data_IF_687655441672
#
_entry.id   IF_687655441672
#
_cell.length_a   1.000
_cell.length_b   1.000
_cell.length_c   1.000
_cell.angle_alpha   90.00
_cell.angle_beta   90.00
_cell.angle_gamma   90.00
#
_symmetry.space_group_name_H-M   'P 1'
#
loop_
_entity.id
_entity.type
_entity.pdbx_description
1 polymer ?
#
# COMPACT_ATOMS: atom_id res chain seq x y z
N UNK A 1 9.42 12.05 3.10
CA UNK A 1 8.99 11.48 3.48
C UNK A 1 7.78 11.33 4.82
N UNK A 2 6.83 11.37 4.09
CA UNK A 2 5.17 11.70 4.73
C UNK A 2 5.11 10.61 6.13
N UNK A 3 5.05 11.09 7.26
CA UNK A 3 4.75 11.03 8.75
C UNK A 3 3.72 9.63 8.59
N UNK A 4 3.84 8.39 9.26
CA UNK A 4 2.63 7.29 9.34
C UNK A 4 1.98 8.09 10.22
N UNK A 5 0.64 7.60 9.67
CA UNK A 5 -0.37 7.90 10.15
C UNK A 5 -1.21 7.40 11.26
N UNK A 6 -0.84 8.27 12.42
CA UNK A 6 -1.74 7.61 14.15
C UNK A 6 -3.21 6.96 13.74
N UNK A 7 -3.40 7.72 12.68
CA UNK A 7 -5.47 7.22 12.87
C UNK A 7 -5.23 6.12 12.21
N UNK A 8 -4.38 5.94 11.17
CA UNK A 8 -4.12 4.49 10.26
C UNK A 8 -3.78 3.63 11.72
N UNK A 9 -2.82 4.10 12.54
CA UNK A 9 -2.24 2.59 13.54
C UNK A 9 -3.21 2.37 14.30
N UNK A 10 -3.90 3.54 14.82
CA UNK A 10 -4.94 3.32 15.67
C UNK A 10 -6.29 2.62 15.15
N UNK A 11 -6.55 2.53 13.83
CA UNK A 11 -7.90 1.85 12.62
C UNK A 11 -7.31 0.55 13.16
N UNK A 12 -6.15 0.02 12.95
CA UNK A 12 -5.47 -0.90 12.54
C UNK A 12 -5.82 -2.12 14.09
N UNK A 13 -5.16 -1.05 14.82
CA UNK A 13 -5.28 -1.93 15.89
C UNK A 13 -7.10 -2.22 16.82
N UNK A 14 -7.27 -1.35 16.00
CA UNK A 14 -9.03 -1.42 16.60
C UNK A 14 -9.48 -2.40 15.73
N UNK A 15 -9.13 -2.90 14.69
CA UNK A 15 -9.70 -3.69 13.78
C UNK A 15 -9.09 -5.21 14.35
N UNK A 16 -7.55 -5.17 14.91
CA UNK A 16 -7.05 -6.90 15.56
C UNK A 16 -7.93 -6.75 16.80
N UNK A 17 -8.30 -6.11 17.74
CA UNK A 17 -9.10 -6.20 18.56
C UNK A 17 -10.55 -6.61 18.55
N UNK A 18 -10.68 -6.19 17.25
CA UNK A 18 -12.47 -6.70 17.11
C UNK A 18 -12.61 -8.41 16.69
N UNK A 19 -11.16 -8.92 16.72
CA UNK A 19 -10.95 -10.13 15.71
C UNK A 19 -10.63 -11.54 16.97
N UNK A 20 -10.21 -10.61 18.31
CA UNK A 20 -9.38 -11.26 19.12
C UNK A 20 -10.52 -12.50 19.99
N UNK A 21 -11.96 -12.43 20.13
CA UNK A 21 -12.21 -13.35 20.40
C UNK A 21 -12.66 -14.30 19.21
N UNK A 22 -13.38 -13.92 18.26
CA UNK A 22 -14.28 -14.34 17.34
C UNK A 22 -12.77 -15.39 16.29
N UNK A 23 -11.80 -14.63 16.06
CA UNK A 23 -10.50 -15.42 15.31
C UNK A 23 -9.48 -14.47 15.83
N UNK A 24 -9.02 -15.37 17.21
CA UNK A 24 -7.70 -15.14 17.40
C UNK A 24 -5.96 -14.82 16.53
N UNK A 25 -6.34 -15.77 15.45
CA UNK A 25 -5.33 -16.09 14.53
C UNK A 25 -5.47 -15.28 13.22
N UNK A 26 -6.35 -15.04 12.77
CA UNK A 26 -6.80 -13.24 12.36
C UNK A 26 -6.10 -12.07 12.87
N UNK A 27 -6.53 -12.16 14.57
CA UNK A 27 -6.07 -10.96 15.00
C UNK A 27 -4.58 -10.76 15.26
N UNK A 28 -3.81 -12.07 15.23
CA UNK A 28 -2.21 -12.02 15.44
C UNK A 28 -1.79 -11.76 14.05
N UNK A 29 -2.35 -12.30 12.59
CA UNK A 29 -2.13 -11.97 11.27
C UNK A 29 -1.90 -10.60 11.26
N UNK A 30 -3.00 -10.08 11.13
CA UNK A 30 -3.04 -8.26 11.76
C UNK A 30 -2.23 -7.43 12.40
N UNK A 31 -2.10 -8.12 13.41
CA UNK A 31 -0.60 -7.38 14.76
C UNK A 31 0.49 -7.17 13.53
N UNK A 32 1.06 -8.79 13.13
CA UNK A 32 2.31 -8.92 12.71
C UNK A 32 1.90 -8.35 11.56
N UNK A 33 1.41 -7.96 10.47
CA UNK A 33 1.27 -7.17 9.19
C UNK A 33 1.52 -5.79 9.78
N UNK A 34 0.88 -5.01 10.60
CA UNK A 34 1.36 -4.31 11.47
C UNK A 34 2.86 -3.84 11.65
N UNK A 35 3.19 -4.50 12.52
CA UNK A 35 4.75 -4.61 12.84
C UNK A 35 5.88 -4.41 11.54
N UNK A 36 5.20 -5.23 10.66
CA UNK A 36 5.92 -5.58 9.65
C UNK A 36 6.00 -4.12 8.47
N UNK A 37 5.02 -3.38 8.61
CA UNK A 37 4.27 -2.12 7.99
C UNK A 37 5.45 -1.02 8.78
N UNK A 38 5.29 -1.23 10.02
CA UNK A 38 6.06 0.06 10.73
C UNK A 38 7.45 -0.29 10.86
N UNK A 39 8.03 -1.72 10.43
CA UNK A 39 9.61 -1.94 10.71
C UNK A 39 9.72 -1.16 9.30
N UNK A 40 9.65 -1.41 8.54
CA UNK A 40 9.52 -0.87 6.77
C UNK A 40 9.92 0.67 6.91
N UNK A 41 9.01 1.20 7.43
CA UNK A 41 8.70 2.42 7.50
C UNK A 41 9.95 3.52 8.54
N UNK A 42 10.21 2.82 9.30
CA UNK A 42 10.86 3.24 10.44
C UNK A 42 12.67 3.02 10.11
N UNK A 43 12.90 2.33 8.72
CA UNK A 43 14.10 2.14 8.19
C UNK A 43 14.52 3.89 7.76
N UNK A 44 14.12 4.85 8.15
CA UNK A 44 14.51 5.86 7.75
C UNK A 44 15.12 6.47 6.41
N UNK A 45 15.65 7.12 6.24
CA UNK A 45 16.10 7.65 4.53
C UNK A 45 16.79 6.87 4.05
N UNK A 46 17.47 5.34 4.18
CA UNK A 46 17.94 4.04 3.96
C UNK A 46 17.15 3.73 2.64
N UNK A 47 17.57 3.67 1.36
CA UNK A 47 16.94 3.22 0.37
C UNK A 47 16.66 1.98 0.20
N UNK A 48 15.48 1.08 -0.46
CA UNK A 48 14.64 -0.36 -0.49
C UNK A 48 15.12 -0.38 -1.92
N UNK A 49 14.95 -1.87 -2.27
CA UNK A 49 14.52 -2.11 -3.52
C UNK A 49 13.48 -1.65 -4.31
N UNK A 50 12.86 -1.78 -5.36
CA UNK A 50 11.40 -1.52 -5.57
C UNK A 50 10.19 -3.21 -5.16
N UNK A 51 11.01 -3.85 -5.36
CA UNK A 51 9.96 -5.04 -4.90
C UNK A 51 9.81 -5.42 -3.36
N UNK A 52 11.12 -4.71 -2.95
CA UNK A 52 10.69 -4.50 -1.30
C UNK A 52 9.69 -3.74 -0.80
N UNK A 53 10.03 -2.31 -1.48
CA UNK A 53 8.04 -1.00 -1.10
C UNK A 53 7.13 -1.77 -1.80
N UNK A 54 7.11 -2.24 -2.93
CA UNK A 54 5.87 -3.38 -3.37
C UNK A 54 5.28 -4.02 -2.67
N UNK A 55 6.15 -4.98 -1.75
CA UNK A 55 6.14 -5.39 -0.75
C UNK A 55 5.14 -5.25 0.38
N UNK A 56 5.79 -3.54 1.07
CA UNK A 56 5.11 -2.89 1.82
C UNK A 56 4.12 -2.28 1.43
N UNK A 57 3.98 -1.79 -0.09
CA UNK A 57 2.34 -1.45 -0.47
C UNK A 57 1.47 -2.96 -0.24
N UNK A 58 1.50 -4.10 -0.76
CA UNK A 58 1.13 -5.25 -0.57
C UNK A 58 0.21 -5.77 0.46
N UNK A 59 1.52 -5.19 1.96
CA UNK A 59 0.98 -5.14 3.00
C UNK A 59 0.19 -4.22 3.97
N UNK A 60 0.77 -3.12 3.07
CA UNK A 60 -0.51 -1.77 3.51
C UNK A 60 -2.07 -1.98 2.98
N UNK A 61 -2.02 -2.62 2.18
CA UNK A 61 -3.78 -3.04 1.24
C UNK A 61 -4.40 -3.89 1.95
N UNK A 62 -3.38 -5.17 2.13
CA UNK A 62 -3.93 -6.10 3.63
C UNK A 62 -4.36 -5.74 4.75
N UNK A 63 -3.79 -4.68 5.47
CA UNK A 63 -4.58 -3.90 6.35
C UNK A 63 -5.27 -3.26 6.06
N UNK A 64 -5.80 -2.52 5.42
CA UNK A 64 -6.77 -2.06 4.61
C UNK A 64 -7.72 -2.42 4.33
N UNK A 65 -7.89 -4.29 3.36
CA UNK A 65 -8.66 -4.91 3.30
C UNK A 65 -9.07 -5.65 4.34
N UNK A 66 -8.56 -5.70 5.49
CA UNK A 66 -8.87 -6.41 6.72
C UNK A 66 -9.79 -5.22 7.75
N UNK A 67 -10.09 -4.03 7.36
CA UNK A 67 -10.57 -2.79 7.98
C UNK A 67 -11.40 -2.45 6.66
N UNK A 68 -11.55 -2.93 5.56
CA UNK A 68 -13.26 -2.71 4.90
C UNK A 68 -13.16 -4.26 3.87
N UNK A 69 -13.74 -4.39 4.48
CA UNK A 69 -13.66 -6.39 4.15
C UNK A 69 -14.53 -6.41 2.49
N UNK A 70 -14.13 -7.36 2.18
CA UNK A 70 -14.64 -7.17 0.64
C UNK A 70 -14.82 -6.26 -0.69
N UNK A 71 -13.88 -4.77 -0.19
CA UNK A 71 -14.21 -3.68 -0.42
C UNK A 71 -12.72 -3.57 -1.45
N UNK A 72 -11.63 -4.16 -1.30
CA UNK A 72 -10.33 -3.80 -2.17
C UNK A 72 -10.08 -5.18 -2.73
N UNK A 73 -9.59 -5.09 -4.04
CA UNK A 73 -9.30 -5.43 -5.04
C UNK A 73 -8.02 -5.07 -5.47
N UNK A 74 -7.00 -6.03 -5.47
CA UNK A 74 -5.39 -5.55 -5.77
C UNK A 74 -4.79 -6.33 -6.95
N UNK A 75 -4.27 -6.03 -7.52
CA UNK A 75 -3.52 -6.00 -9.03
C UNK A 75 -2.18 -4.93 -8.93
N UNK A 76 -1.04 -6.29 -7.99
CA UNK A 76 0.30 -5.63 -8.41
C UNK A 76 1.29 -6.41 -9.04
N UNK A 77 2.03 -5.92 -9.43
CA UNK A 77 3.17 -6.53 -10.81
C UNK A 77 4.21 -7.53 -10.09
N UNK A 78 4.35 -8.67 -10.41
CA UNK A 78 5.07 -9.44 -10.33
C UNK A 78 6.83 -8.84 -10.33
N UNK A 79 7.65 -9.05 -9.48
CA UNK A 79 8.86 -8.67 -9.02
C UNK A 79 9.34 -8.48 -10.29
N UNK A 80 9.49 -9.78 -11.19
CA UNK A 80 10.44 -9.98 -12.48
C UNK A 80 9.78 -8.42 -13.69
N UNK A 81 8.70 -8.06 -13.49
CA UNK A 81 8.38 -6.75 -13.96
C UNK A 81 8.58 -5.51 -13.62
N UNK A 82 9.60 -5.82 -12.68
CA UNK A 82 9.54 -4.22 -12.13
C UNK A 82 11.22 -4.27 -12.71
N UNK A 83 11.56 -2.61 -13.19
CA UNK A 83 12.53 -2.27 -13.33
C UNK A 83 13.86 -2.38 -11.55
N UNK A 84 15.10 -2.37 -11.83
CA UNK A 84 15.90 -2.66 -10.93
C UNK A 84 15.97 -1.08 -10.55
N UNK A 85 15.40 -1.35 -9.64
CA UNK A 85 15.80 0.62 -8.98
C UNK A 85 15.84 0.21 -7.46
N UNK A 86 16.12 1.37 -6.85
CA UNK A 86 16.02 1.87 -5.40
C UNK A 86 15.19 3.47 -5.16
N UNK A 87 14.41 3.49 -4.31
CA UNK A 87 13.36 4.16 -3.31
C UNK A 87 13.07 4.33 -2.14
N UNK A 88 12.71 5.36 -2.01
CA UNK A 88 12.80 6.15 -0.20
C UNK A 88 11.52 4.90 0.80
N UNK A 89 11.84 4.17 1.58
CA UNK A 89 10.59 3.51 1.92
C UNK A 89 9.44 4.56 2.54
N UNK A 90 8.46 4.12 1.70
CA UNK A 90 7.12 4.68 1.34
C UNK A 90 6.87 5.59 0.34
N UNK A 91 8.00 5.58 -0.26
CA UNK A 91 7.78 6.73 -1.61
C UNK A 91 6.73 5.80 -2.77
N UNK A 92 6.08 4.64 -3.11
CA UNK A 92 5.02 4.09 -3.22
C UNK A 92 4.21 4.24 -2.51
N UNK A 93 4.46 3.32 -1.28
CA UNK A 93 3.15 2.99 -0.54
C UNK A 93 2.65 4.26 -0.22
N UNK A 94 2.62 5.82 0.31
CA UNK A 94 2.09 6.66 0.48
C UNK A 94 1.32 7.34 -0.56
N UNK A 95 1.65 7.44 -1.50
CA UNK A 95 0.86 8.00 -3.10
C UNK A 95 -0.27 7.22 -3.06
N UNK A 96 -0.18 5.54 -2.91
CA UNK A 96 -1.27 4.50 -3.01
C UNK A 96 -2.46 5.21 -2.18
N UNK A 97 -1.22 5.52 -0.49
CA UNK A 97 -2.25 5.41 0.89
C UNK A 97 -3.55 6.42 0.07
N UNK A 98 -2.68 7.84 0.03
CA UNK A 98 -3.53 9.31 -0.29
C UNK A 98 -4.48 9.17 -1.64
N UNK A 99 -4.31 8.37 -2.69
CA UNK A 99 -5.37 8.25 -3.29
C UNK A 99 -6.33 6.85 -3.15
N UNK A 100 -6.12 5.64 -2.68
CA UNK A 100 -6.80 5.07 -2.10
C UNK A 100 -7.66 5.72 -0.68
N UNK A 101 -7.18 6.44 -0.21
CA UNK A 101 -7.93 7.44 0.74
C UNK A 101 -9.48 8.06 0.54
N UNK A 102 -9.14 9.23 -0.65
CA UNK A 102 -9.36 9.80 -1.23
C UNK A 102 -10.67 9.03 -2.10
N UNK A 103 -10.16 7.72 -2.70
CA UNK A 103 -11.39 6.94 -3.33
C UNK A 103 -12.44 6.45 -2.47
N UNK A 104 -11.92 5.94 -1.38
CA UNK A 104 -12.77 5.50 -0.13
C UNK A 104 -14.03 6.68 0.46
N UNK A 105 -13.69 7.96 0.29
CA UNK A 105 -14.61 8.87 1.08
C UNK A 105 -15.57 9.11 -0.35
N UNK A 106 -15.25 9.60 -1.49
CA UNK A 106 -15.69 9.72 -2.82
C UNK A 106 -16.65 8.94 -3.28
N UNK A 107 -16.75 7.21 -3.41
CA UNK A 107 -17.19 6.21 -3.57
C UNK A 107 -17.51 5.09 -2.46
N UNK A 108 -18.65 4.70 -2.90
CA UNK A 108 -19.06 3.18 -2.28
C UNK A 108 -18.92 1.66 -2.67
N UNK A 109 -18.79 0.57 -2.53
CA UNK A 109 -18.59 0.12 -3.62
C UNK A 109 -16.73 -0.61 -3.28
N UNK A 110 -16.86 -1.48 -3.90
CA UNK A 110 -15.18 -2.12 -4.29
C UNK A 110 -14.59 -1.45 -5.58
N UNK A 111 -13.21 -1.43 -4.98
CA UNK A 111 -12.74 -0.58 -5.86
C UNK A 111 -11.39 -1.33 -6.10
N UNK A 112 -11.00 -1.57 -7.36
CA UNK A 112 -9.23 -2.31 -7.87
C UNK A 112 -8.21 -1.27 -7.56
N UNK A 113 -7.19 -1.71 -7.43
CA UNK A 113 -5.94 -0.83 -6.88
C UNK A 113 -5.15 -1.59 -7.56
N UNK A 114 -4.72 -0.91 -8.92
CA UNK A 114 -3.54 -1.79 -9.82
C UNK A 114 -2.51 -0.42 -9.82
N UNK A 115 -1.16 -1.62 -9.85
CA UNK A 115 -0.14 -0.56 -10.12
C UNK A 115 0.72 -1.61 -11.39
N UNK A 116 0.78 -0.65 -12.39
CA UNK A 116 1.56 -0.69 -13.41
C UNK A 116 3.01 -0.16 -13.90
N UNK A 117 4.10 -1.02 -14.00
CA UNK A 117 5.41 -0.31 -14.17
C UNK A 117 4.82 0.21 -15.93
N UNK A 118 5.88 1.66 -15.62
CA UNK A 118 5.27 2.34 -17.14
C UNK A 118 6.92 3.39 -17.28
N UNK A 119 8.19 2.91 -17.24
CA UNK A 119 9.58 3.68 -17.70
C UNK A 119 10.36 3.69 -16.67
N UNK A 120 10.01 5.11 -16.08
CA UNK A 120 10.48 5.71 -14.80
C UNK A 120 9.39 5.90 -13.82
N UNK A 121 8.45 5.23 -13.83
CA UNK A 121 7.03 5.09 -13.13
C UNK A 121 6.20 4.36 -13.00
N UNK A 122 5.63 4.12 -11.93
CA UNK A 122 4.53 3.21 -11.71
C UNK A 122 3.09 4.44 -11.75
N UNK A 123 2.14 3.63 -12.94
CA UNK A 123 0.68 4.38 -12.90
C UNK A 123 -0.03 3.03 -11.99
N UNK A 124 -0.49 4.25 -10.99
CA UNK A 124 -1.40 3.72 -9.92
C UNK A 124 -2.54 3.89 -10.87
N UNK A 125 -3.97 2.94 -10.78
CA UNK A 125 -5.09 2.98 -11.37
C UNK A 125 -6.08 2.45 -10.12
N UNK A 126 -7.50 3.06 -10.22
CA UNK A 126 -8.14 3.29 -9.25
C UNK A 126 -9.51 2.99 -9.75
N UNK A 127 -10.23 2.16 -9.91
CA UNK A 127 -11.60 2.02 -10.88
C UNK A 127 -12.28 1.23 -10.17
N UNK A 128 -13.94 0.88 -10.27
CA UNK A 128 -14.61 0.05 -10.07
C UNK A 128 -14.65 -1.25 -10.85
N UNK A 129 -14.40 -2.70 -10.12
CA UNK A 129 -14.36 -3.91 -10.82
C UNK A 129 -15.74 -4.00 -11.29
N UNK A 130 -17.09 -3.76 -10.65
CA UNK A 130 -18.06 -4.05 -11.10
C UNK A 130 -18.65 -2.89 -12.05
N UNK A 131 -18.13 -1.88 -12.07
CA UNK A 131 -18.94 -0.86 -13.26
C UNK A 131 -17.90 -0.06 -13.44
N UNK A 132 -17.02 -1.09 -14.96
CA UNK A 132 -16.18 -0.61 -15.99
C UNK A 132 -16.20 0.73 -16.70
N UNK A 133 -17.72 1.03 -16.97
CA UNK A 133 -18.00 2.20 -17.43
C UNK A 133 -17.60 3.18 -16.63
N UNK A 134 -18.00 3.52 -15.65
CA UNK A 134 -17.48 4.66 -15.19
C UNK A 134 -16.06 5.45 -14.59
N UNK A 135 -15.65 6.15 -14.71
CA UNK A 135 -14.40 7.21 -14.98
C UNK A 135 -13.48 6.33 -13.18
N UNK A 136 -12.46 5.87 -14.10
CA UNK A 136 -11.46 5.80 -12.81
C UNK A 136 -10.29 7.10 -12.87
N UNK A 137 -10.17 6.68 -11.34
CA UNK A 137 -8.62 7.59 -11.13
C UNK A 137 -7.28 7.17 -11.67
N UNK A 138 -6.15 7.67 -12.27
CA UNK A 138 -5.11 7.85 -12.75
C UNK A 138 -3.98 8.71 -11.77
N UNK A 139 -2.97 7.78 -11.08
CA UNK A 139 -1.77 8.68 -10.96
C UNK A 139 -0.35 7.85 -11.26
N UNK A 140 0.13 8.90 -11.36
CA UNK A 140 1.40 8.69 -12.27
C UNK A 140 2.73 8.85 -10.64
N UNK A 141 3.29 7.94 -10.49
CA UNK A 141 4.15 7.87 -8.98
C UNK A 141 5.26 7.54 -10.06
N UNK A 142 5.87 8.70 -9.90
CA UNK A 142 7.75 8.63 -10.53
C UNK A 142 8.70 8.00 -9.17
N UNK A 143 9.22 6.78 -10.04
CA UNK A 143 10.37 6.41 -9.32
C UNK A 143 11.33 7.19 -8.93
N UNK A 144 11.57 8.03 -8.08
CA UNK A 144 13.35 8.79 -7.77
C UNK A 144 13.69 7.86 -7.52
N UNK A 145 14.90 8.18 -8.85
CA UNK A 145 16.18 7.19 -8.43
C UNK A 145 17.14 7.32 -7.09
N UNK A 146 17.21 6.96 -5.71
CA UNK A 146 17.45 6.72 -4.85
C UNK A 146 18.64 5.75 -4.96
N UNK A 147 20.20 6.35 -5.18
CA UNK A 147 21.31 5.90 -5.81
C UNK A 147 21.89 4.70 -4.73
N UNK A 148 21.91 3.46 -5.01
CA UNK A 148 22.24 2.44 -3.94
C UNK A 148 23.77 2.61 -3.29
N UNK A 149 24.07 3.86 -3.14
CA UNK A 149 25.32 4.12 -2.41
C UNK A 149 25.21 5.24 -1.61
N UNK A 150 24.39 5.68 -1.04
CA UNK A 150 23.81 6.42 0.16
C UNK A 150 23.67 5.64 1.61
N UNK A 151 24.49 4.75 1.79
CA UNK A 151 24.45 3.60 3.15
C UNK A 151 25.84 4.74 3.88
N UNK A 152 25.50 5.56 4.32
CA UNK A 152 26.32 5.79 5.53
C UNK A 152 26.08 6.21 6.89
#
# INVERSE_FOLDING_TARGET
MAPVSVHFVNNVLAVAASYIEEDAERARDVLAELGAFLTHRLRGSRAVSLPEELEHVRVYLSLESARFVDRIVVELPDAVELPDVYVGPGDVQGPVADALGRWLIQHHGRVRVALRPRGEALDLQLDRPDDPAQPGERVRIPLGLATAGSAA
#
